data_IF_337185234271
#
_entry.id   IF_337185234271
#
_cell.length_a   1.000
_cell.length_b   1.000
_cell.length_c   1.000
_cell.angle_alpha   90.00
_cell.angle_beta   90.00
_cell.angle_gamma   90.00
#
_symmetry.space_group_name_H-M   'P 1'
#
loop_
_entity.id
_entity.type
_entity.pdbx_description
1 polymer ?
#
# COMPACT_ATOMS: atom_id res chain seq x y z
N UNK A 1 11.72 29.49 32.00
CA UNK A 1 11.09 30.09 31.06
C UNK A 1 11.83 29.91 29.91
N UNK A 2 13.43 30.64 29.49
CA UNK A 2 13.54 30.48 27.76
C UNK A 2 14.05 29.39 27.50
N UNK A 3 14.74 27.97 28.74
CA UNK A 3 14.67 27.10 28.63
C UNK A 3 14.11 26.29 28.42
N UNK A 4 12.58 26.20 29.01
CA UNK A 4 11.54 25.39 28.91
C UNK A 4 10.78 25.48 27.61
N UNK A 5 10.95 26.92 27.21
CA UNK A 5 10.68 27.29 25.73
C UNK A 5 11.47 26.31 24.50
N UNK A 6 12.97 26.54 24.99
CA UNK A 6 13.76 25.37 24.09
C UNK A 6 13.45 24.14 23.77
N UNK A 7 13.52 23.43 25.26
CA UNK A 7 12.99 21.99 25.46
C UNK A 7 11.71 21.61 24.12
N UNK A 8 10.60 22.54 24.81
CA UNK A 8 9.20 22.58 24.15
C UNK A 8 9.45 22.23 22.65
N UNK A 9 10.07 23.01 21.99
CA UNK A 9 10.28 23.40 20.71
C UNK A 9 10.83 22.18 19.89
N UNK A 10 12.16 21.81 20.92
CA UNK A 10 12.86 20.13 20.69
C UNK A 10 11.97 19.41 20.77
N UNK A 11 11.21 18.97 21.58
CA UNK A 11 10.15 17.80 21.76
C UNK A 11 9.31 18.29 20.36
N UNK A 12 8.49 19.00 20.39
CA UNK A 12 7.41 19.29 19.10
C UNK A 12 8.08 19.13 17.56
N UNK A 13 9.42 19.53 17.44
CA UNK A 13 10.35 19.27 16.28
C UNK A 13 10.41 17.79 15.81
N UNK A 14 11.01 17.12 17.04
CA UNK A 14 10.73 15.68 17.03
C UNK A 14 9.86 14.34 16.94
N UNK A 15 9.04 14.97 17.57
CA UNK A 15 7.05 14.67 17.44
C UNK A 15 6.96 14.89 15.98
N UNK A 16 7.20 15.87 15.42
CA UNK A 16 6.77 16.13 14.13
C UNK A 16 7.40 15.13 12.55
N UNK A 17 8.54 15.22 13.65
CA UNK A 17 9.31 14.23 12.29
C UNK A 17 8.96 12.63 12.50
N UNK A 18 8.82 12.08 14.43
CA UNK A 18 8.51 10.76 13.89
C UNK A 18 7.00 10.80 13.45
N UNK A 19 5.54 11.57 13.57
CA UNK A 19 4.99 11.55 12.78
C UNK A 19 4.64 11.76 11.17
N UNK A 20 5.78 12.41 10.87
CA UNK A 20 6.42 12.31 9.19
C UNK A 20 6.96 10.70 8.91
N UNK A 21 7.92 10.41 9.13
CA UNK A 21 8.06 9.13 8.92
C UNK A 21 7.37 7.98 9.23
N UNK A 22 6.01 8.37 10.36
CA UNK A 22 5.23 7.36 10.53
C UNK A 22 4.45 7.27 9.70
N UNK A 23 3.84 8.11 8.63
CA UNK A 23 2.98 8.96 7.42
C UNK A 23 3.49 8.30 5.78
N UNK A 24 5.11 8.59 6.02
CA UNK A 24 5.97 7.89 4.78
C UNK A 24 6.05 6.51 4.97
N UNK A 25 5.90 5.82 5.89
CA UNK A 25 5.85 4.45 6.24
C UNK A 25 5.02 3.73 5.75
N UNK A 26 3.74 4.48 6.10
CA UNK A 26 2.13 3.67 5.75
C UNK A 26 1.65 3.97 4.45
N UNK A 27 2.62 5.33 3.99
CA UNK A 27 2.37 5.36 2.37
C UNK A 27 3.03 4.17 1.96
N UNK A 28 4.09 3.95 2.25
CA UNK A 28 4.95 2.86 1.11
C UNK A 28 4.28 1.43 1.41
N UNK A 29 4.14 0.97 2.49
CA UNK A 29 2.96 0.39 2.74
C UNK A 29 2.12 -0.32 1.71
N UNK A 30 1.29 0.97 1.82
CA UNK A 30 -0.17 1.16 0.91
C UNK A 30 -0.17 0.74 -0.44
N UNK A 31 1.27 1.68 -0.94
CA UNK A 31 1.69 1.39 -1.87
C UNK A 31 2.14 -0.08 -3.01
N UNK A 32 2.73 -0.49 -1.76
CA UNK A 32 3.20 -2.23 -1.97
C UNK A 32 1.95 -2.90 -2.06
N UNK A 33 0.56 -2.67 -0.60
CA UNK A 33 -0.37 -3.90 -1.25
C UNK A 33 -1.14 -3.26 -2.10
N UNK A 34 -1.22 -1.93 -2.98
CA UNK A 34 -1.47 -2.06 -3.95
C UNK A 34 -1.20 -2.23 -5.47
N UNK A 35 0.08 -2.59 -5.44
CA UNK A 35 0.94 -3.26 -6.32
C UNK A 35 0.32 -4.61 -6.42
N UNK A 36 0.58 -4.96 -4.74
CA UNK A 36 0.06 -6.89 -5.19
C UNK A 36 -1.31 -7.36 -5.42
N UNK A 37 -2.58 -5.89 -4.79
CA UNK A 37 -3.85 -6.45 -5.47
C UNK A 37 -3.58 -6.19 -7.06
N UNK A 38 -3.36 -4.87 -7.24
CA UNK A 38 -2.78 -5.17 -9.17
C UNK A 38 -2.37 -6.08 -9.35
N UNK A 39 -1.66 -7.24 -8.68
CA UNK A 39 -1.18 -8.16 -9.51
C UNK A 39 -2.24 -9.83 -9.21
N UNK A 40 -2.88 -9.35 -8.30
CA UNK A 40 -3.73 -10.48 -8.09
C UNK A 40 -5.08 -10.19 -9.11
N UNK A 41 -5.31 -9.29 -9.62
CA UNK A 41 -6.02 -8.78 -10.35
C UNK A 41 -5.96 -9.12 -11.55
N UNK A 42 -4.74 -9.18 -11.93
CA UNK A 42 -4.20 -10.06 -13.42
C UNK A 42 -4.37 -10.59 -13.47
N UNK A 43 -3.77 -11.90 -12.52
CA UNK A 43 -4.11 -13.36 -12.52
C UNK A 43 -5.45 -13.89 -12.08
N UNK A 44 -5.98 -13.00 -11.39
CA UNK A 44 -7.67 -13.57 -11.63
C UNK A 44 -7.68 -13.13 -13.07
N UNK A 45 -7.72 -12.31 -13.67
CA UNK A 45 -8.03 -12.11 -14.99
C UNK A 45 -7.90 -12.91 -16.21
N UNK A 46 -6.72 -13.47 -15.44
CA UNK A 46 -5.77 -14.89 -16.55
C UNK A 46 -6.78 -16.00 -15.94
N UNK A 47 -6.95 -16.26 -14.86
CA UNK A 47 -7.58 -17.55 -14.79
C UNK A 47 -9.01 -17.54 -15.38
N UNK A 48 -9.55 -16.51 -15.44
CA UNK A 48 -10.97 -16.57 -15.98
C UNK A 48 -10.81 -16.75 -17.31
N UNK A 49 -9.62 -15.66 -18.05
CA UNK A 49 -9.76 -16.61 -19.59
C UNK A 49 -9.23 -17.88 -19.60
N UNK A 50 -8.73 -18.34 -19.08
CA UNK A 50 -8.25 -19.58 -18.75
C UNK A 50 -9.50 -20.59 -19.25
N UNK A 51 -10.18 -20.52 -18.21
CA UNK A 51 -11.33 -20.87 -17.77
C UNK A 51 -12.54 -20.85 -18.81
N UNK A 52 -12.79 -19.51 -19.40
CA UNK A 52 -13.72 -19.05 -20.24
C UNK A 52 -12.91 -20.26 -21.84
N UNK A 53 -11.90 -20.32 -21.97
CA UNK A 53 -11.46 -20.86 -22.74
C UNK A 53 -11.65 -22.28 -22.89
N UNK A 54 -11.50 -23.19 -21.60
CA UNK A 54 -11.51 -23.85 -21.48
C UNK A 54 -13.10 -24.68 -21.60
N UNK A 55 -13.71 -23.16 -20.73
CA UNK A 55 -15.54 -24.08 -20.98
C UNK A 55 -15.79 -23.86 -22.53
N UNK A 56 -15.45 -22.72 -23.31
CA UNK A 56 -15.65 -22.69 -25.07
C UNK A 56 -15.25 -23.93 -25.53
N UNK A 57 -13.97 -24.38 -25.32
CA UNK A 57 -13.71 -25.61 -25.83
C UNK A 57 -14.56 -27.02 -25.63
N UNK A 58 -15.38 -26.80 -24.30
CA UNK A 58 -16.07 -27.94 -23.91
C UNK A 58 -17.74 -27.76 -24.81
N UNK A 59 -18.21 -26.92 -24.96
CA UNK A 59 -19.12 -26.15 -25.04
C UNK A 59 -19.16 -26.74 -26.73
N UNK A 60 -18.07 -26.18 -27.37
CA UNK A 60 -18.14 -25.53 -28.80
C UNK A 60 -18.12 -27.26 -29.38
N UNK A 61 -17.76 -28.24 -28.99
CA UNK A 61 -17.80 -29.94 -29.24
C UNK A 61 -19.59 -30.32 -29.04
#
# INVERSE_FOLDING_TARGET
AKNEIQRLSILLNRTREEIAKEYVTKAEVHADIGRVLDRLERLDQKIDLFLKEATGHAVSK
#
